data_IF_507105371253
#
_entry.id   IF_507105371253
#
_cell.length_a   1.000
_cell.length_b   1.000
_cell.length_c   1.000
_cell.angle_alpha   90.00
_cell.angle_beta   90.00
_cell.angle_gamma   90.00
#
_symmetry.space_group_name_H-M   'P 1'
#
loop_
_entity.id
_entity.type
_entity.pdbx_description
1 polymer ?
#
# COMPACT_ATOMS: atom_id res chain seq x y z
N UNK A 1 -18.93 -19.29 10.95
CA UNK A 1 -18.47 -17.95 10.40
C UNK A 1 -17.99 -18.73 9.04
N UNK A 2 -19.13 -18.31 8.12
CA UNK A 2 -18.39 -18.22 6.75
C UNK A 2 -16.91 -17.80 6.11
N UNK A 3 -16.55 -17.97 5.18
CA UNK A 3 -15.30 -17.37 4.60
C UNK A 3 -15.66 -16.05 3.87
N UNK A 4 -16.57 -16.82 3.58
CA UNK A 4 -16.92 -15.12 2.82
C UNK A 4 -17.60 -14.20 3.82
N UNK A 5 -18.59 -14.19 4.60
CA UNK A 5 -19.38 -13.44 6.19
C UNK A 5 -17.77 -12.89 6.35
N UNK A 6 -16.63 -13.11 6.37
CA UNK A 6 -15.41 -12.80 7.28
C UNK A 6 -15.03 -11.86 6.06
N UNK A 7 -14.93 -11.86 5.35
CA UNK A 7 -14.59 -11.35 4.22
C UNK A 7 -14.87 -9.82 3.74
N UNK A 8 -15.93 -10.18 4.11
CA UNK A 8 -17.12 -8.79 3.81
C UNK A 8 -17.27 -7.59 4.97
N UNK A 9 -17.18 -8.39 6.21
CA UNK A 9 -16.53 -7.68 7.46
C UNK A 9 -15.52 -7.24 7.42
N UNK A 10 -14.66 -7.57 7.14
CA UNK A 10 -13.00 -7.12 7.25
C UNK A 10 -12.93 -5.71 5.97
N UNK A 11 -13.67 -5.90 4.40
CA UNK A 11 -13.86 -5.28 3.70
C UNK A 11 -14.72 -3.98 4.06
N UNK A 12 -15.52 -4.35 4.51
CA UNK A 12 -16.47 -2.92 5.18
C UNK A 12 -16.06 -2.01 6.19
N UNK A 13 -14.98 -3.47 6.94
CA UNK A 13 -14.45 -2.48 8.22
C UNK A 13 -13.06 -1.44 7.37
N UNK A 14 -12.46 -1.82 6.83
CA UNK A 14 -11.28 -1.06 6.07
C UNK A 14 -11.75 0.40 4.92
N UNK A 15 -12.79 -0.35 4.04
CA UNK A 15 -13.50 0.44 2.95
C UNK A 15 -14.41 1.85 3.68
N UNK A 16 -15.43 1.15 4.98
CA UNK A 16 -16.55 2.04 5.07
C UNK A 16 -15.99 2.71 6.52
N UNK A 17 -15.62 2.05 7.28
CA UNK A 17 -15.58 2.25 8.82
C UNK A 17 -14.90 3.26 9.24
N UNK A 18 -13.39 2.53 8.66
CA UNK A 18 -12.40 3.87 9.03
C UNK A 18 -12.25 4.68 7.79
N UNK A 19 -12.09 5.89 8.81
CA UNK A 19 -12.66 7.20 8.01
C UNK A 19 -11.14 7.66 8.26
N UNK A 20 -10.27 7.43 9.74
CA UNK A 20 -9.01 7.77 10.48
C UNK A 20 -8.54 6.74 10.64
N UNK A 21 -6.97 7.16 10.95
CA UNK A 21 -6.05 6.06 12.31
C UNK A 21 -6.67 6.23 13.49
N UNK A 22 -7.66 7.21 14.36
CA UNK A 22 -8.49 7.27 15.36
C UNK A 22 -9.66 6.18 15.36
N UNK A 23 -10.14 5.89 14.26
CA UNK A 23 -11.26 4.86 14.36
C UNK A 23 -11.01 3.41 14.65
N UNK A 24 -9.33 3.11 14.88
CA UNK A 24 -8.86 2.12 15.09
C UNK A 24 -9.18 1.34 16.33
N UNK A 25 -10.40 0.19 16.49
CA UNK A 25 -10.24 -0.56 17.36
C UNK A 25 -9.58 -1.11 18.64
N UNK A 26 -8.59 -1.16 18.03
CA UNK A 26 -7.38 -1.79 18.54
C UNK A 26 -5.78 -1.32 18.62
N UNK A 27 -5.09 -1.27 19.68
CA UNK A 27 -4.01 -1.03 19.30
C UNK A 27 -2.91 -1.76 18.86
N UNK A 28 -3.72 -2.81 17.96
CA UNK A 28 -2.86 -3.85 17.79
C UNK A 28 -1.86 -3.35 16.71
N UNK A 29 -2.04 -2.16 16.12
CA UNK A 29 -1.01 -1.13 15.41
C UNK A 29 0.10 -0.84 15.34
N UNK A 30 0.67 -0.81 16.78
CA UNK A 30 1.99 -0.33 17.32
C UNK A 30 3.04 -1.11 17.49
N UNK A 31 3.78 -0.91 16.31
CA UNK A 31 5.05 -1.47 16.43
C UNK A 31 5.95 -0.42 17.13
N UNK A 32 6.43 -2.27 18.20
CA UNK A 32 7.89 -2.01 19.24
C UNK A 32 8.62 -0.31 18.34
N UNK A 33 9.09 -1.00 17.57
CA UNK A 33 10.23 0.07 16.63
C UNK A 33 10.13 1.04 15.68
N UNK A 34 10.63 1.97 16.20
CA UNK A 34 10.62 3.30 15.19
C UNK A 34 11.13 2.69 13.75
N UNK A 35 10.56 3.65 12.89
CA UNK A 35 10.58 3.22 11.34
C UNK A 35 12.47 3.97 11.47
N UNK A 36 13.20 3.44 10.42
CA UNK A 36 14.44 3.91 10.60
C UNK A 36 14.28 5.19 9.71
N UNK A 37 15.15 6.09 10.33
CA UNK A 37 15.65 7.81 9.74
C UNK A 37 15.34 7.73 8.17
N UNK A 38 16.06 7.28 7.30
CA UNK A 38 16.09 7.08 6.05
C UNK A 38 15.02 6.85 5.36
N UNK A 39 13.91 6.02 5.90
CA UNK A 39 12.46 5.44 5.60
C UNK A 39 12.13 6.84 5.71
N UNK A 40 12.22 7.65 7.60
CA UNK A 40 11.44 8.49 7.79
C UNK A 40 10.93 9.89 6.41
N UNK A 41 12.84 10.21 5.77
CA UNK A 41 12.23 10.98 4.98
C UNK A 41 11.63 10.83 3.89
N UNK A 42 11.55 9.61 3.27
CA UNK A 42 11.13 9.43 1.84
C UNK A 42 9.62 9.43 2.46
N UNK A 43 9.10 9.30 3.66
CA UNK A 43 7.63 9.40 4.03
C UNK A 43 6.74 11.08 3.85
N UNK A 44 7.84 11.60 3.90
CA UNK A 44 7.70 13.17 3.43
C UNK A 44 6.87 13.41 1.48
N UNK A 45 7.73 12.39 0.97
CA UNK A 45 7.20 12.66 -0.63
C UNK A 45 6.41 11.57 -0.56
N UNK A 46 5.61 10.98 0.35
CA UNK A 46 4.59 10.40 0.17
C UNK A 46 2.89 11.54 0.58
N UNK A 47 1.85 11.08 -0.18
CA UNK A 47 0.75 11.94 -0.53
C UNK A 47 0.47 12.20 1.23
N UNK A 48 -0.32 12.87 1.53
CA UNK A 48 -0.99 13.47 2.45
C UNK A 48 -2.60 12.54 2.96
N UNK A 49 -3.05 12.61 1.98
CA UNK A 49 -4.39 11.78 2.01
C UNK A 49 -3.74 10.34 2.22
N UNK A 50 -2.99 9.77 1.44
CA UNK A 50 -2.36 7.96 1.04
C UNK A 50 -1.68 7.96 2.85
N UNK A 51 -1.31 8.73 3.35
CA UNK A 51 -0.64 8.48 4.73
C UNK A 51 -1.54 8.80 5.84
N UNK A 52 -2.25 9.17 5.59
CA UNK A 52 -3.67 9.74 6.54
C UNK A 52 -4.68 8.31 6.51
N UNK A 53 -4.76 7.72 5.58
CA UNK A 53 -5.73 6.31 5.38
C UNK A 53 -4.68 4.94 5.61
N UNK A 54 -3.64 5.23 6.25
CA UNK A 54 -2.82 3.97 6.30
C UNK A 54 -2.92 3.39 7.64
N UNK A 55 -2.84 2.13 7.95
CA UNK A 55 -3.88 1.60 9.25
C UNK A 55 -2.88 0.34 8.90
N UNK A 56 -1.47 0.23 8.93
CA UNK A 56 -0.54 -1.00 9.27
C UNK A 56 0.31 -0.63 10.10
N UNK A 57 0.90 -1.61 10.44
CA UNK A 57 1.79 -1.59 11.82
C UNK A 57 3.44 -1.45 11.07
N UNK A 58 4.12 -0.29 10.62
CA UNK A 58 5.69 -0.34 10.08
C UNK A 58 5.45 -0.53 8.56
N UNK A 59 6.79 -0.38 8.19
CA UNK A 59 7.21 -0.72 6.97
C UNK A 59 8.05 -1.76 6.77
N UNK A 60 8.02 -3.35 6.40
CA UNK A 60 8.99 -4.14 6.30
C UNK A 60 9.72 -3.87 5.01
N UNK A 61 10.58 -2.89 5.15
CA UNK A 61 11.23 -2.62 3.91
C UNK A 61 12.63 -3.42 3.60
N UNK A 62 13.00 -4.07 2.97
CA UNK A 62 14.35 -4.52 2.82
C UNK A 62 15.49 -3.74 2.09
N UNK A 63 16.70 -3.86 2.28
CA UNK A 63 17.71 -3.03 1.87
C UNK A 63 17.85 -3.41 -0.08
N UNK A 64 18.25 -2.63 -0.53
CA UNK A 64 18.61 -2.64 -2.20
C UNK A 64 17.60 -2.90 -2.91
N UNK A 65 16.60 -2.36 -3.17
CA UNK A 65 15.65 -2.94 -4.30
C UNK A 65 15.60 -1.78 -5.66
N UNK A 66 16.64 -1.75 -6.32
CA UNK A 66 16.60 -0.88 -7.34
C UNK A 66 16.24 -1.43 -8.31
N UNK A 67 15.39 -1.38 -9.66
CA UNK A 67 15.36 -1.92 -10.62
C UNK A 67 14.46 -3.59 -10.35
N UNK A 68 13.73 -3.80 -8.88
CA UNK A 68 13.50 -4.75 -8.38
C UNK A 68 11.73 -4.57 -8.61
N UNK A 69 11.02 -5.98 -9.29
CA UNK A 69 9.79 -5.81 -9.28
C UNK A 69 9.34 -6.27 -7.31
N UNK A 70 8.09 -5.46 -7.05
CA UNK A 70 7.83 -5.55 -5.27
C UNK A 70 5.87 -6.05 -5.61
N UNK A 71 5.85 -7.23 -4.83
CA UNK A 71 4.40 -6.91 -4.45
C UNK A 71 4.14 -6.80 -3.36
N UNK A 72 3.30 -5.47 -2.98
CA UNK A 72 2.52 -5.18 -1.36
C UNK A 72 1.39 -5.72 -1.36
N UNK A 73 1.34 -6.66 -0.37
CA UNK A 73 -0.17 -7.60 0.01
C UNK A 73 -0.89 -6.77 0.92
N UNK A 74 -2.39 -6.29 0.57
CA UNK A 74 -3.05 -5.39 1.62
C UNK A 74 -2.52 -4.03 1.92
N UNK A 75 -2.23 -3.53 0.48
CA UNK A 75 -1.18 -2.54 0.01
C UNK A 75 -2.15 -1.12 0.62
N UNK A 76 -3.74 -1.50 0.88
CA UNK A 76 -4.62 0.08 1.04
C UNK A 76 -4.53 1.38 0.12
N UNK A 77 -4.49 2.29 0.78
CA UNK A 77 -4.25 3.50 0.15
C UNK A 77 -2.48 3.86 -0.37
N UNK A 78 -1.86 3.09 -0.41
CA UNK A 78 -0.79 2.89 -0.91
C UNK A 78 0.42 3.29 -0.27
N UNK A 79 0.81 3.51 0.98
CA UNK A 79 1.56 4.13 1.06
C UNK A 79 2.64 3.26 1.35
N UNK A 80 2.83 2.30 1.55
CA UNK A 80 3.91 1.35 1.40
C UNK A 80 4.57 1.13 -0.09
N UNK A 81 3.33 0.79 -0.72
CA UNK A 81 3.31 0.78 -2.35
C UNK A 81 4.60 2.20 -2.47
N UNK A 82 3.66 3.14 -2.64
CA UNK A 82 4.62 4.39 -3.27
C UNK A 82 5.93 4.92 -2.37
N UNK A 83 6.25 4.12 -1.41
CA UNK A 83 7.89 4.38 -0.78
C UNK A 83 8.47 3.42 -1.18
N UNK A 84 7.95 1.75 -1.70
CA UNK A 84 8.68 0.84 -2.36
C UNK A 84 8.71 1.93 -3.84
N UNK A 85 8.26 2.25 -4.14
CA UNK A 85 8.34 3.01 -5.77
C UNK A 85 9.51 3.94 -6.21
N UNK A 86 9.22 4.88 -5.09
CA UNK A 86 10.79 5.66 -4.93
C UNK A 86 11.87 4.64 -4.33
N UNK A 87 12.09 3.53 -4.00
CA UNK A 87 13.16 2.75 -3.52
C UNK A 87 13.32 1.85 -4.56
N UNK A 88 12.64 1.45 -6.00
CA UNK A 88 12.77 0.49 -6.44
C UNK A 88 13.36 0.95 -8.09
N UNK A 89 13.27 2.79 -7.61
CA UNK A 89 13.42 3.66 -8.76
C UNK A 89 12.54 3.44 -10.58
N UNK A 90 13.16 4.68 -11.04
CA UNK A 90 12.39 4.19 -12.56
C UNK A 90 12.25 3.28 -13.06
N UNK A 91 13.24 1.78 -13.28
CA UNK A 91 13.23 1.12 -14.14
C UNK A 91 12.55 -0.08 -13.40
N UNK A 92 12.33 -0.08 -11.65
CA UNK A 92 11.92 -1.09 -11.15
C UNK A 92 10.18 -1.17 -11.28
N UNK A 93 8.90 -1.83 -10.80
CA UNK A 93 8.10 -2.09 -10.67
C UNK A 93 7.45 -2.15 -9.10
N UNK A 94 6.28 -1.58 -9.07
CA UNK A 94 5.48 -1.94 -7.48
C UNK A 94 3.76 -2.39 -7.80
N UNK A 95 3.88 -3.44 -7.64
CA UNK A 95 2.23 -3.76 -7.84
C UNK A 95 1.54 -4.01 -5.85
N UNK A 96 0.87 -3.70 -5.79
CA UNK A 96 -0.46 -3.43 -4.25
C UNK A 96 -1.99 -4.27 -5.13
N UNK A 97 -1.86 -4.78 -3.62
CA UNK A 97 -3.49 -5.91 -4.06
C UNK A 97 -3.89 -5.26 -2.96
N UNK A 98 -4.98 -4.92 -3.07
CA UNK A 98 -5.73 -4.77 -1.68
C UNK A 98 -7.14 -5.33 -1.82
N UNK A 99 -8.33 -5.72 -1.70
CA UNK A 99 -9.40 -6.37 -1.57
C UNK A 99 -10.69 -5.10 -1.64
N UNK A 100 -10.41 -3.74 -0.73
CA UNK A 100 -10.78 -2.95 -0.57
C UNK A 100 -11.47 -1.67 -1.57
N UNK A 101 -11.83 -1.07 -2.51
CA UNK A 101 -12.08 -0.31 -3.79
C UNK A 101 -11.83 0.98 -2.89
N UNK A 102 -12.58 1.19 -2.01
CA UNK A 102 -12.48 2.39 -1.32
C UNK A 102 -10.94 3.37 -0.95
N UNK A 103 -10.04 1.91 -0.66
CA UNK A 103 -8.39 1.95 -0.08
C UNK A 103 -7.79 2.58 -1.63
N UNK A 104 -8.19 1.56 -2.40
CA UNK A 104 -7.61 1.66 -3.93
C UNK A 104 -7.69 2.69 -4.45
N UNK A 105 -9.11 3.32 -4.79
CA UNK A 105 -9.75 4.61 -5.09
C UNK A 105 -8.60 5.87 -4.51
N UNK A 106 -7.76 5.83 -3.36
CA UNK A 106 -7.24 6.77 -2.83
C UNK A 106 -5.88 6.32 -3.24
N UNK A 107 -5.72 5.67 -3.43
CA UNK A 107 -3.89 4.95 -4.09
C UNK A 107 -4.08 5.82 -5.63
N UNK A 108 -5.18 5.13 -6.02
CA UNK A 108 -5.13 5.12 -8.12
C UNK A 108 -5.29 7.06 -7.88
N UNK A 109 -5.82 7.75 -7.17
CA UNK A 109 -6.28 9.24 -8.01
C UNK A 109 -5.01 9.98 -7.24
N UNK A 110 -3.71 9.30 -6.48
CA UNK A 110 -2.82 10.62 -6.19
C UNK A 110 -1.40 9.64 -7.02
N UNK A 111 -1.05 8.71 -7.90
CA UNK A 111 -0.57 8.25 -8.84
C UNK A 111 0.58 9.60 -9.56
N UNK A 112 -0.03 9.67 -10.10
CA UNK A 112 0.25 10.97 -10.89
C UNK A 112 0.77 12.00 -9.81
N UNK A 113 0.36 12.54 -8.80
CA UNK A 113 1.28 13.61 -8.01
C UNK A 113 2.45 12.74 -7.68
N UNK A 114 2.66 11.74 -7.52
CA UNK A 114 3.74 10.78 -7.10
C UNK A 114 4.78 10.62 -8.31
N UNK A 115 4.54 10.58 -9.61
CA UNK A 115 4.96 10.24 -10.45
C UNK A 115 6.30 11.49 -10.65
N UNK A 116 5.29 12.84 -10.73
CA UNK A 116 5.69 14.26 -10.47
C UNK A 116 7.22 14.74 -9.19
N UNK A 117 6.65 14.08 -7.90
CA UNK A 117 7.56 14.00 -6.74
C UNK A 117 8.28 13.59 -6.99
N UNK A 118 8.75 12.39 -7.57
CA UNK A 118 9.75 11.51 -8.12
C UNK A 118 10.82 11.73 -9.66
N UNK A 119 9.82 12.51 -10.02
CA UNK A 119 10.79 13.15 -11.37
C UNK A 119 10.79 11.72 -12.65
N UNK A 120 9.73 10.81 -12.15
CA UNK A 120 9.70 9.88 -13.52
C UNK A 120 9.18 10.09 -14.59
N UNK A 121 9.35 9.50 -15.65
CA UNK A 121 8.13 9.85 -16.75
C UNK A 121 6.51 9.12 -17.04
N UNK A 122 6.84 8.29 -16.26
CA UNK A 122 5.26 7.93 -15.87
C UNK A 122 5.03 7.04 -14.76
N UNK A 123 4.43 6.56 -13.81
CA UNK A 123 4.15 5.36 -13.16
C UNK A 123 4.75 4.08 -13.06
N UNK A 124 5.65 3.68 -12.03
CA UNK A 124 6.05 2.21 -11.78
C UNK A 124 5.44 1.52 -10.69
N UNK A 125 4.00 1.76 -10.56
CA UNK A 125 2.93 1.37 -9.55
C UNK A 125 2.33 1.00 -10.42
N UNK A 126 1.42 0.01 -10.02
CA UNK A 126 -0.04 -0.78 -10.15
C UNK A 126 -0.64 -1.39 -9.31
N UNK A 127 -2.18 -1.19 -9.36
CA UNK A 127 -2.94 -1.46 -7.78
C UNK A 127 -4.00 -2.07 -8.38
N UNK A 128 -4.23 -3.19 -8.12
CA UNK A 128 -5.24 -4.51 -8.60
C UNK A 128 -6.19 -4.39 -7.55
N UNK A 129 -7.54 -4.79 -7.84
CA UNK A 129 -8.08 -4.83 -6.82
C UNK A 129 -8.15 -6.66 -6.75
N UNK A 130 -8.35 -7.18 -5.49
CA UNK A 130 -8.16 -8.74 -5.22
C UNK A 130 -7.88 -9.08 -4.08
N UNK A 131 -7.99 -10.81 -3.78
CA UNK A 131 -8.03 -11.46 -2.70
C UNK A 131 -6.30 -11.59 -2.56
N UNK A 132 -5.72 -11.51 -1.29
CA UNK A 132 -4.36 -11.53 -1.52
C UNK A 132 -4.17 -13.31 -1.06
N UNK A 133 -5.30 -14.52 -0.88
CA UNK A 133 -5.20 -15.01 -1.12
C UNK A 133 -5.41 -16.05 -2.16
N UNK A 134 -5.56 -15.05 -3.51
CA UNK A 134 -6.29 -15.38 -4.88
C UNK A 134 -5.33 -14.73 -5.55
N UNK A 135 -3.61 -14.68 -5.61
CA UNK A 135 -3.18 -14.05 -6.59
C UNK A 135 -2.96 -14.31 -8.04
N UNK A 136 -3.57 -15.41 -8.60
CA UNK A 136 -3.64 -15.91 -9.73
C UNK A 136 -5.10 -15.12 -10.30
N UNK A 137 -6.38 -14.84 -9.68
CA UNK A 137 -7.31 -14.34 -9.69
C UNK A 137 -6.63 -12.68 -10.31
N UNK A 138 -5.47 -12.32 -9.75
CA UNK A 138 -4.79 -10.98 -9.64
C UNK A 138 -4.44 -10.51 -10.61
N UNK A 139 -4.11 -11.74 -11.36
CA UNK A 139 -3.03 -12.12 -12.83
C UNK A 139 -1.75 -12.33 -12.77
N UNK A 140 -1.68 -12.67 -10.95
CA UNK A 140 0.28 -12.77 -10.76
C UNK A 140 0.67 -14.46 -10.84
N UNK A 141 0.62 -14.40 -12.28
CA UNK A 141 1.21 -15.98 -11.66
C UNK A 141 2.53 -16.59 -10.76
N UNK A 142 2.83 -17.87 -11.08
CA UNK A 142 3.71 -18.19 -10.52
C UNK A 142 5.30 -17.84 -11.17
N UNK A 143 6.55 -17.97 -10.63
CA UNK A 143 7.88 -17.05 -11.68
C UNK A 143 8.73 -18.99 -11.98
#
# INVERSE_FOLDING_TARGET
MSIQQSLDDVRRYYGEVLQSSSDLKTGACCTAEAMPVHLRRLLEDVHPEVKARFYGCGSPLPPALEGMTVLDLGCGSGRDAYLLSRLVGESGRVIGVDMTAEQLDVARQHQQWHVERYSHARSNVEFIEGYIEDLAGCGIGDA
#
